data_IF_523393192921
#
_entry.id   IF_523393192921
#
_cell.length_a   1.000
_cell.length_b   1.000
_cell.length_c   1.000
_cell.angle_alpha   90.00
_cell.angle_beta   90.00
_cell.angle_gamma   90.00
#
_symmetry.space_group_name_H-M   'P 1'
#
loop_
_entity.id
_entity.type
_entity.pdbx_description
1 polymer ?
#
# COMPACT_ATOMS: atom_id res chain seq x y z
N UNK A 1 7.43 -13.91 9.58
CA UNK A 1 7.85 -12.60 9.74
C UNK A 1 7.25 -11.43 8.44
N UNK A 2 6.81 -11.74 7.50
CA UNK A 2 6.31 -10.79 6.49
C UNK A 2 4.94 -10.37 7.21
N UNK A 3 4.28 -10.93 7.88
CA UNK A 3 2.51 -10.24 8.03
C UNK A 3 3.32 -8.75 8.64
N UNK A 4 3.92 -8.67 9.87
CA UNK A 4 4.80 -7.97 10.83
C UNK A 4 5.15 -6.67 9.94
N UNK A 5 5.86 -7.31 8.62
CA UNK A 5 7.03 -6.21 7.70
C UNK A 5 5.50 -5.46 7.63
N UNK A 6 4.08 -6.08 6.78
CA UNK A 6 3.43 -5.76 6.05
C UNK A 6 2.47 -4.58 6.86
N UNK A 7 2.61 -5.00 7.87
CA UNK A 7 1.69 -4.19 9.39
C UNK A 7 2.83 -3.09 9.88
N UNK A 8 3.81 -2.98 10.01
CA UNK A 8 4.87 -2.08 9.87
C UNK A 8 4.74 -0.98 8.79
N UNK A 9 4.77 -1.12 6.99
CA UNK A 9 4.74 -0.50 6.53
C UNK A 9 3.51 0.00 6.25
N UNK A 10 2.57 -0.15 6.70
CA UNK A 10 1.19 -0.10 6.72
C UNK A 10 1.08 1.18 7.45
N UNK A 11 1.47 1.54 8.78
CA UNK A 11 1.29 2.13 9.76
C UNK A 11 2.38 3.55 8.57
N UNK A 12 3.52 3.32 8.68
CA UNK A 12 4.25 4.16 7.96
C UNK A 12 3.89 4.88 6.30
N UNK A 13 3.59 4.30 5.68
CA UNK A 13 2.28 4.47 4.59
C UNK A 13 1.11 5.41 4.92
N UNK A 14 0.46 5.42 6.21
CA UNK A 14 -0.54 5.61 6.83
C UNK A 14 -0.49 6.96 6.96
N UNK A 15 0.52 7.15 7.78
CA UNK A 15 1.69 8.50 8.10
C UNK A 15 1.81 9.50 7.01
N UNK A 16 2.46 8.52 5.99
CA UNK A 16 2.94 9.61 4.90
C UNK A 16 1.86 10.27 4.24
N UNK A 17 0.62 9.06 4.03
CA UNK A 17 -0.40 9.81 2.63
C UNK A 17 -1.35 10.47 3.88
N UNK A 18 -1.17 10.53 5.18
CA UNK A 18 -2.06 11.76 5.85
C UNK A 18 -0.99 12.97 5.87
N UNK A 19 0.08 13.07 5.57
CA UNK A 19 0.96 14.72 6.16
C UNK A 19 0.94 14.73 4.07
N UNK A 20 0.64 13.84 3.05
CA UNK A 20 0.93 14.14 1.98
C UNK A 20 -0.63 15.42 1.14
N UNK A 21 -1.61 14.75 1.71
CA UNK A 21 -2.28 15.60 1.22
C UNK A 21 -3.88 14.87 1.51
N UNK A 22 -4.10 13.82 2.40
CA UNK A 22 -5.28 12.79 2.73
C UNK A 22 -5.63 11.78 1.94
N UNK A 23 -4.54 11.47 1.56
CA UNK A 23 -4.99 10.24 0.52
C UNK A 23 -4.90 9.00 1.26
N UNK A 24 -5.50 8.89 2.33
CA UNK A 24 -5.70 7.48 3.16
C UNK A 24 -6.76 7.01 2.44
N UNK A 25 -7.34 6.98 1.27
CA UNK A 25 -7.91 6.06 0.75
C UNK A 25 -7.23 5.10 0.21
N UNK A 26 -6.18 5.52 -0.18
CA UNK A 26 -4.96 4.36 -0.99
C UNK A 26 -4.25 3.59 -0.17
N UNK A 27 -3.95 3.87 1.48
CA UNK A 27 -3.93 3.26 2.52
C UNK A 27 -4.83 1.39 2.73
N UNK A 28 -5.71 2.62 2.95
CA UNK A 28 -7.18 1.54 3.39
C UNK A 28 -7.56 0.46 2.43
N UNK A 29 -7.35 0.91 0.98
CA UNK A 29 -7.26 -0.16 0.29
C UNK A 29 -6.11 -1.19 0.20
N UNK A 30 -4.93 -1.18 0.55
CA UNK A 30 -3.56 -1.93 0.78
C UNK A 30 -4.19 -2.95 1.64
N UNK A 31 -4.29 -2.46 2.82
CA UNK A 31 -5.33 -2.53 4.36
C UNK A 31 -5.74 -3.57 4.18
N UNK A 32 -6.92 -3.79 3.45
CA UNK A 32 -8.12 -4.39 2.75
C UNK A 32 -7.41 -5.59 2.00
N UNK A 33 -6.66 -5.92 1.25
CA UNK A 33 -6.01 -6.23 0.20
C UNK A 33 -5.20 -7.33 1.13
N UNK A 34 -4.29 -6.87 1.77
CA UNK A 34 -3.72 -7.76 2.59
C UNK A 34 -4.53 -8.71 4.23
N UNK A 35 -5.47 -7.88 4.37
CA UNK A 35 -5.96 -8.28 5.42
C UNK A 35 -6.94 -9.49 4.50
N UNK A 36 -7.54 -9.74 3.34
CA UNK A 36 -8.39 -10.60 2.22
C UNK A 36 -7.37 -11.76 1.94
N UNK A 37 -6.11 -11.30 1.65
CA UNK A 37 -4.64 -12.80 1.69
C UNK A 37 -4.75 -12.99 2.55
N UNK A 38 -4.36 -12.56 3.83
CA UNK A 38 -4.44 -13.56 5.22
C UNK A 38 -5.41 -14.49 5.81
N UNK A 39 -6.65 -13.47 5.44
CA UNK A 39 -7.86 -14.25 5.57
C UNK A 39 -8.05 -15.91 4.49
N UNK A 40 -7.37 -15.27 4.02
CA UNK A 40 -7.54 -16.71 3.06
C UNK A 40 -6.58 -17.70 2.58
N UNK A 41 -5.72 -17.22 3.78
CA UNK A 41 -4.36 -17.58 3.50
C UNK A 41 -3.93 -19.61 3.32
N UNK A 42 -5.27 -20.29 3.86
CA UNK A 42 -5.52 -21.52 3.70
C UNK A 42 -5.39 -21.65 2.51
N UNK A 43 -6.21 -21.06 1.62
CA UNK A 43 -6.42 -21.38 0.19
C UNK A 43 -5.52 -20.97 -0.70
N UNK A 44 -4.59 -19.90 -0.35
CA UNK A 44 -3.23 -19.51 -1.18
C UNK A 44 -2.07 -20.37 -0.86
N UNK A 45 -2.09 -20.93 0.11
CA UNK A 45 -1.25 -21.72 0.80
C UNK A 45 -1.36 -23.44 -0.19
N UNK A 46 -2.19 -23.42 -0.92
CA UNK A 46 -2.15 -24.50 -1.98
C UNK A 46 -2.09 -24.08 -3.37
N UNK A 47 -2.04 -22.96 -3.44
CA UNK A 47 -1.56 -22.28 -4.70
C UNK A 47 -0.11 -22.33 -4.72
N UNK A 48 -0.13 -22.56 -6.29
CA UNK A 48 1.72 -22.48 -7.01
C UNK A 48 2.69 -21.51 -6.32
N UNK A 49 3.60 -21.90 -5.58
CA UNK A 49 4.48 -20.66 -4.85
C UNK A 49 4.35 -19.29 -5.00
N UNK A 50 4.35 -19.03 -6.79
CA UNK A 50 4.48 -17.87 -7.40
C UNK A 50 2.52 -16.57 -7.10
N UNK A 51 2.20 -18.02 -6.14
CA UNK A 51 0.73 -17.00 -5.58
C UNK A 51 0.23 -17.34 -4.40
N UNK A 52 1.35 -17.99 -3.62
CA UNK A 52 0.97 -18.20 -2.23
C UNK A 52 0.87 -16.81 -1.32
N UNK A 53 0.36 -16.73 0.19
CA UNK A 53 -0.13 -15.53 0.65
C UNK A 53 1.26 -14.68 1.04
N UNK A 54 2.69 -14.79 1.21
CA UNK A 54 3.52 -14.29 1.29
C UNK A 54 4.20 -13.74 0.18
N UNK A 55 4.14 -14.19 -0.88
CA UNK A 55 4.26 -13.43 -2.04
C UNK A 55 3.04 -13.10 -2.18
N UNK A 56 2.04 -12.27 -2.10
CA UNK A 56 1.13 -11.47 -2.45
C UNK A 56 0.75 -10.11 -1.47
N UNK A 57 1.60 -10.96 0.19
CA UNK A 57 2.04 -9.87 0.80
C UNK A 57 3.29 -9.04 0.68
N UNK A 58 4.01 -9.56 0.20
CA UNK A 58 5.38 -9.20 -0.37
C UNK A 58 4.79 -7.87 -1.35
N UNK A 59 4.08 -8.50 -2.80
CA UNK A 59 3.17 -7.41 -4.00
C UNK A 59 2.77 -6.26 -3.28
N UNK A 60 1.76 -6.25 -1.68
CA UNK A 60 0.86 -5.56 -1.71
C UNK A 60 1.81 -4.37 -0.81
N UNK A 61 2.77 -4.95 0.02
CA UNK A 61 3.71 -4.26 1.10
C UNK A 61 4.64 -2.85 -0.15
N UNK A 62 4.97 -3.98 -1.11
CA UNK A 62 5.87 -3.02 -2.27
C UNK A 62 5.37 -1.67 -2.57
N UNK A 63 3.99 -1.94 -3.47
CA UNK A 63 3.13 -1.39 -4.32
C UNK A 63 2.77 -0.12 -3.05
N UNK A 64 2.34 -0.76 -1.48
CA UNK A 64 1.76 0.66 -0.85
C UNK A 64 2.94 1.51 -0.97
N UNK A 65 4.28 0.80 -0.30
CA UNK A 65 5.46 1.92 -0.08
C UNK A 65 5.45 2.53 -1.21
N UNK A 66 5.18 2.03 -2.46
CA UNK A 66 5.68 2.95 -3.84
C UNK A 66 4.83 4.16 -3.81
N UNK A 67 3.54 3.89 -3.51
CA UNK A 67 2.18 4.58 -3.22
C UNK A 67 2.32 5.60 -2.69
N UNK A 68 2.96 5.30 -1.10
CA UNK A 68 3.23 6.38 -0.14
C UNK A 68 4.57 7.33 -0.72
N UNK A 69 5.66 6.57 -1.49
CA UNK A 69 6.49 7.18 -1.79
C UNK A 69 5.98 8.47 -3.21
N UNK A 70 5.16 7.94 -4.08
CA UNK A 70 4.56 8.91 -5.32
C UNK A 70 3.74 10.20 -4.62
N UNK A 71 3.19 9.62 -3.43
CA UNK A 71 2.14 10.39 -2.88
C UNK A 71 2.91 11.29 -1.98
N UNK A 72 4.24 11.30 -1.30
CA UNK A 72 5.21 12.30 -0.77
C UNK A 72 5.46 13.21 -1.83
N UNK A 73 5.96 12.42 -3.08
CA UNK A 73 6.77 13.33 -4.07
C UNK A 73 5.88 13.97 -5.01
N UNK A 74 4.55 14.10 -5.23
CA UNK A 74 3.62 14.81 -5.77
C UNK A 74 3.09 16.40 -4.50
N UNK A 75 3.04 15.81 -3.36
CA UNK A 75 2.62 16.76 -2.42
C UNK A 75 3.61 18.33 -2.95
N UNK A 76 5.14 17.96 -3.36
CA UNK A 76 5.95 19.23 -3.54
C UNK A 76 6.33 19.47 -4.84
N UNK A 77 5.30 18.82 -5.91
CA UNK A 77 4.96 19.64 -6.85
C UNK A 77 3.94 20.49 -7.37
N UNK A 78 4.48 21.80 -7.08
CA UNK A 78 3.62 23.13 -7.31
C UNK A 78 2.40 22.99 -8.38
N UNK A 79 0.96 22.94 -8.22
CA UNK A 79 0.65 22.98 -9.32
C UNK A 79 0.41 24.20 -9.86
N UNK A 80 1.68 24.71 -11.24
CA UNK A 80 1.76 25.56 -11.84
C UNK A 80 0.10 25.76 -12.45
N UNK A 81 -0.59 27.07 -12.00
CA UNK A 81 -1.84 27.88 -12.53
C UNK A 81 -2.57 26.73 -14.31
N UNK A 82 -3.49 26.08 -13.76
CA UNK A 82 -4.18 25.47 -14.27
C UNK A 82 -5.65 26.38 -14.41
N UNK A 83 -5.60 27.81 -13.24
CA UNK A 83 -7.14 28.13 -13.67
C UNK A 83 -6.66 29.25 -14.47
N UNK A 84 -6.41 29.59 -15.47
CA UNK A 84 -6.52 30.88 -16.48
C UNK A 84 -6.88 30.12 -17.92
N UNK A 85 -8.18 29.97 -18.07
CA UNK A 85 -8.92 30.08 -19.16
C UNK A 85 -10.57 30.50 -18.79
#
# INVERSE_FOLDING_TARGET
MITWTFFFVSVIAACVHRYSGNHQKCTITFLLLGSVTLWMREDWEQMPHIFSADTQLVIWTVLQAIFAGIAFYVRDIPVEDSHKV
#
